data_IF_059495042556
#
_entry.id   IF_059495042556
#
_cell.length_a   1.000
_cell.length_b   1.000
_cell.length_c   1.000
_cell.angle_alpha   90.00
_cell.angle_beta   90.00
_cell.angle_gamma   90.00
#
_symmetry.space_group_name_H-M   'P 1'
#
loop_
_entity.id
_entity.type
_entity.pdbx_description
1 polymer ?
#
# COMPACT_ATOMS: atom_id res chain seq x y z
N UNK A 1 -9.34 29.71 -21.29
CA UNK A 1 -8.38 29.88 -21.71
C UNK A 1 -7.12 28.68 -21.52
N UNK A 2 -6.41 27.94 -22.37
CA UNK A 2 -5.88 26.96 -22.23
C UNK A 2 -4.61 27.31 -21.14
N UNK A 3 -4.76 26.84 -19.96
CA UNK A 3 -3.45 26.81 -18.98
C UNK A 3 -1.80 26.94 -20.03
N UNK A 4 -0.90 27.48 -19.44
CA UNK A 4 0.45 27.77 -19.98
C UNK A 4 0.97 26.51 -19.45
N UNK A 5 1.86 25.93 -20.20
CA UNK A 5 2.72 24.84 -19.80
C UNK A 5 4.37 25.05 -19.74
N UNK A 6 4.66 25.83 -18.72
CA UNK A 6 6.08 26.32 -19.13
C UNK A 6 7.05 25.15 -18.07
N UNK A 7 6.97 23.95 -17.46
CA UNK A 7 7.76 23.03 -16.70
C UNK A 7 7.76 21.93 -17.56
N UNK A 8 9.27 21.37 -17.94
CA UNK A 8 9.56 20.48 -18.70
C UNK A 8 10.08 18.89 -17.79
N UNK A 9 9.93 17.67 -18.20
CA UNK A 9 10.28 16.72 -17.39
C UNK A 9 11.27 16.03 -18.24
N UNK A 10 12.55 15.78 -17.85
CA UNK A 10 13.27 15.32 -18.51
C UNK A 10 13.57 13.41 -17.75
N UNK A 11 13.31 12.59 -19.01
CA UNK A 11 13.38 11.15 -17.66
C UNK A 11 14.27 10.15 -18.55
N UNK A 12 15.33 9.29 -18.81
CA UNK A 12 16.26 8.69 -19.83
C UNK A 12 15.09 7.31 -19.84
N UNK A 13 15.19 6.43 -20.55
CA UNK A 13 15.04 5.25 -20.73
C UNK A 13 16.16 4.17 -21.30
N UNK A 14 15.74 3.23 -21.05
CA UNK A 14 16.61 2.00 -22.15
C UNK A 14 15.78 1.78 -23.55
N UNK A 15 16.49 1.47 -24.40
CA UNK A 15 15.88 1.24 -25.45
C UNK A 15 14.64 0.27 -25.53
N UNK A 16 14.47 -1.04 -24.52
CA UNK A 16 13.41 -1.64 -24.71
C UNK A 16 12.34 -0.92 -24.04
N UNK A 17 12.74 0.12 -22.88
CA UNK A 17 11.43 0.87 -22.71
C UNK A 17 10.70 1.95 -22.93
N UNK A 18 11.72 2.70 -24.23
CA UNK A 18 10.91 3.28 -25.22
C UNK A 18 10.61 2.79 -26.42
N UNK A 19 10.68 1.69 -26.65
CA UNK A 19 9.86 0.99 -27.66
C UNK A 19 8.88 0.40 -27.18
N UNK A 20 8.74 0.19 -26.06
CA UNK A 20 7.49 -0.26 -25.73
C UNK A 20 6.13 1.27 -25.47
N UNK A 21 6.95 2.41 -24.79
CA UNK A 21 6.28 3.25 -24.55
C UNK A 21 5.70 3.83 -25.87
N UNK A 22 6.37 3.55 -26.95
CA UNK A 22 6.05 4.14 -28.68
C UNK A 22 5.21 3.30 -28.73
N UNK A 23 4.77 2.05 -28.88
CA UNK A 23 4.15 1.25 -29.20
C UNK A 23 3.02 1.14 -28.93
N UNK A 24 2.66 1.57 -27.21
CA UNK A 24 1.49 1.92 -26.61
C UNK A 24 1.44 3.39 -26.96
N UNK A 25 1.60 4.02 -27.24
CA UNK A 25 1.67 5.61 -28.10
C UNK A 25 0.87 5.52 -29.40
N UNK A 26 1.43 4.45 -30.26
CA UNK A 26 0.88 3.88 -31.57
C UNK A 26 -0.72 3.72 -31.25
N UNK A 27 -0.63 2.20 -30.69
CA UNK A 27 -1.76 1.79 -30.27
C UNK A 27 -3.25 2.35 -29.52
N UNK A 28 -2.60 3.21 -29.11
CA UNK A 28 -3.70 4.62 -28.50
C UNK A 28 -4.11 5.60 -29.20
N UNK A 29 -3.13 5.54 -30.64
CA UNK A 29 -3.36 6.96 -31.15
C UNK A 29 -2.80 8.36 -30.84
N UNK A 30 -2.38 8.44 -29.53
CA UNK A 30 -1.62 9.60 -29.07
C UNK A 30 -0.49 9.95 -29.48
N UNK A 31 0.00 11.21 -29.04
CA UNK A 31 1.82 11.43 -29.38
C UNK A 31 2.31 11.08 -28.10
N UNK A 32 3.24 10.41 -27.97
CA UNK A 32 4.36 10.05 -26.51
C UNK A 32 3.86 10.67 -25.21
N UNK A 33 3.87 12.56 -25.61
CA UNK A 33 3.78 13.60 -24.61
C UNK A 33 2.31 13.33 -24.10
N UNK A 34 1.29 13.19 -25.33
CA UNK A 34 -0.07 13.15 -24.50
C UNK A 34 -0.46 11.80 -24.04
N UNK A 35 0.45 10.92 -23.56
CA UNK A 35 0.19 9.64 -23.29
C UNK A 35 0.54 10.20 -22.08
N UNK A 36 1.98 9.67 -22.11
CA UNK A 36 3.22 10.59 -20.82
C UNK A 36 1.95 11.15 -19.68
N UNK A 37 0.99 12.70 -19.99
CA UNK A 37 0.69 13.48 -19.22
C UNK A 37 -0.84 12.23 -18.88
N UNK A 38 -1.59 11.87 -19.93
CA UNK A 38 -2.66 11.21 -19.41
C UNK A 38 -2.64 10.03 -18.43
N UNK A 39 -1.21 9.58 -18.47
CA UNK A 39 -0.88 8.27 -17.61
C UNK A 39 -0.43 9.04 -16.06
N UNK A 40 0.42 10.38 -15.85
CA UNK A 40 0.83 10.98 -14.99
C UNK A 40 -0.47 11.03 -13.59
N UNK A 41 -1.68 11.52 -14.54
CA UNK A 41 -2.45 12.22 -13.81
C UNK A 41 -3.72 11.31 -13.22
N UNK A 42 -3.57 9.94 -14.23
CA UNK A 42 -4.63 8.81 -13.68
C UNK A 42 -3.84 7.40 -13.17
N UNK A 43 -2.19 7.47 -12.63
CA UNK A 43 -2.02 6.60 -11.81
C UNK A 43 -2.58 7.05 -9.73
N UNK A 44 -2.53 6.40 -9.21
CA UNK A 44 -2.83 6.29 -7.96
C UNK A 44 -1.43 5.66 -7.69
N UNK A 45 -0.68 7.23 -6.95
CA UNK A 45 0.48 6.45 -6.39
C UNK A 45 0.16 5.92 -5.16
N UNK A 46 0.36 4.09 -5.54
CA UNK A 46 0.25 3.68 -3.90
C UNK A 46 1.43 3.85 -3.59
N UNK A 47 1.39 4.50 -2.23
CA UNK A 47 2.40 4.84 -0.82
C UNK A 47 2.44 3.10 -0.61
N UNK A 48 3.66 2.81 -0.75
CA UNK A 48 4.05 1.09 -0.09
C UNK A 48 4.72 1.17 1.33
N UNK A 49 4.51 2.97 1.73
CA UNK A 49 5.50 2.74 2.64
C UNK A 49 4.36 3.30 3.91
N UNK A 50 3.13 3.82 3.60
CA UNK A 50 2.03 3.92 4.46
C UNK A 50 1.51 2.12 4.55
N UNK A 51 1.43 1.54 3.88
CA UNK A 51 0.64 0.27 3.16
C UNK A 51 1.35 -0.57 4.62
N UNK A 52 3.29 -0.36 4.44
CA UNK A 52 3.86 -1.38 5.24
C UNK A 52 3.41 -0.64 6.61
N UNK A 53 3.98 0.66 6.92
CA UNK A 53 3.21 0.77 8.83
C UNK A 53 2.06 0.59 9.02
N UNK A 54 0.83 0.28 8.24
CA UNK A 54 -0.41 -0.04 8.22
C UNK A 54 -0.33 -1.63 9.12
N UNK A 55 0.58 -2.68 8.00
CA UNK A 55 0.95 -3.68 8.38
C UNK A 55 1.60 -3.80 9.95
N UNK A 56 2.63 -3.17 9.93
CA UNK A 56 3.94 -3.10 11.35
C UNK A 56 2.42 -3.02 12.30
N UNK A 57 1.48 -1.91 12.26
CA UNK A 57 0.56 -1.70 13.44
C UNK A 57 -0.49 -2.92 13.52
N UNK A 58 -0.81 -3.52 12.55
CA UNK A 58 -1.63 -4.04 12.74
C UNK A 58 -1.34 -5.41 13.16
N UNK A 59 0.03 -5.62 13.48
CA UNK A 59 0.99 -7.05 13.86
C UNK A 59 1.26 -6.62 15.08
N UNK A 60 1.20 -5.45 15.25
CA UNK A 60 1.37 -4.90 17.07
C UNK A 60 0.01 -5.52 17.96
N UNK A 61 -1.13 -5.22 17.22
CA UNK A 61 -2.48 -5.07 17.50
C UNK A 61 -2.49 -6.52 17.89
N UNK A 62 -2.44 -7.39 16.77
CA UNK A 62 -2.38 -8.94 16.61
C UNK A 62 -1.47 -9.32 17.90
N UNK A 63 -0.31 -8.87 18.26
CA UNK A 63 0.52 -9.07 19.41
C UNK A 63 -0.05 -9.01 20.99
N UNK A 64 -0.63 -7.85 21.04
CA UNK A 64 -1.16 -7.60 22.70
C UNK A 64 -2.32 -8.45 22.52
N UNK A 65 -3.46 -8.41 21.59
CA UNK A 65 -4.77 -9.44 21.85
C UNK A 65 -4.24 -10.78 21.82
N UNK A 66 -3.24 -11.33 21.52
CA UNK A 66 -2.54 -12.75 21.55
C UNK A 66 -2.20 -12.85 22.99
N UNK A 67 -1.16 -11.51 23.99
CA UNK A 67 -1.11 -11.51 24.86
C UNK A 67 -2.37 -11.79 26.00
N UNK A 68 -3.09 -10.55 25.56
CA UNK A 68 -4.49 -10.73 26.51
C UNK A 68 -5.17 -12.26 26.41
N UNK A 69 -5.32 -12.60 25.16
CA UNK A 69 -6.08 -14.47 25.01
C UNK A 69 -5.10 -15.04 26.08
N UNK A 70 -3.74 -15.21 26.25
CA UNK A 70 -3.12 -15.85 26.67
C UNK A 70 -3.37 -15.94 28.18
N UNK A 71 -3.22 -14.56 28.36
CA UNK A 71 -3.36 -14.16 30.14
C UNK A 71 -4.87 -14.45 30.60
N UNK A 72 -5.58 -14.40 29.82
CA UNK A 72 -7.32 -14.87 30.49
C UNK A 72 -7.35 -16.74 30.08
N UNK A 73 -6.27 -17.08 29.30
CA UNK A 73 -6.58 -18.55 29.46
C UNK A 73 -5.79 -19.49 30.56
N UNK A 74 -4.52 -18.68 30.71
CA UNK A 74 -3.75 -18.74 32.08
C UNK A 74 -4.78 -18.71 33.31
N UNK A 75 -6.05 -17.78 33.26
CA UNK A 75 -5.94 -17.13 34.66
C UNK A 75 -7.67 -17.86 34.78
N UNK A 76 -8.50 -18.46 33.77
CA UNK A 76 -9.90 -18.83 33.75
C UNK A 76 -9.83 -20.22 34.57
N UNK A 77 -8.41 -21.06 34.32
CA UNK A 77 -7.99 -21.98 35.54
C UNK A 77 -8.32 -21.85 36.55
N UNK A 78 -7.57 -20.73 37.16
CA UNK A 78 -7.32 -20.23 38.04
C UNK A 78 -8.61 -19.77 38.92
N UNK A 79 -9.16 -19.12 38.47
CA UNK A 79 -10.59 -18.82 38.46
C UNK A 79 -11.90 -19.96 38.93
N UNK A 80 -11.79 -20.71 38.03
CA UNK A 80 -12.48 -21.84 38.47
C UNK A 80 -12.34 -22.96 39.62
N UNK A 81 -10.68 -22.39 39.91
CA UNK A 81 -10.25 -23.47 40.70
C UNK A 81 -10.58 -22.78 42.36
N UNK A 82 -10.58 -21.67 42.41
CA UNK A 82 -10.86 -20.62 43.47
C UNK A 82 -12.16 -20.75 43.79
N UNK A 83 -13.14 -21.07 43.03
CA UNK A 83 -14.65 -21.52 43.27
C UNK A 83 -14.92 -22.77 44.04
N UNK A 84 -13.64 -24.02 44.14
CA UNK A 84 -13.87 -25.40 44.39
C UNK A 84 -13.31 -25.24 45.32
N UNK A 85 -12.29 -24.60 45.96
CA UNK A 85 -11.98 -24.39 47.32
C UNK A 85 -12.56 -23.99 48.63
N UNK A 86 -13.65 -23.31 48.16
CA UNK A 86 -14.70 -22.32 48.97
C UNK A 86 -16.12 -23.25 49.32
N UNK A 87 -16.22 -24.38 49.12
CA UNK A 87 -17.11 -25.34 49.16
C UNK A 87 -16.80 -25.99 50.11
#
# INVERSE_FOLDING_TARGET
>A
MAEKREKFLRVRYSETEWNALKQQAQEAGLSLSALVRDHAGKRLIRNRQDERERIILLNRINANLNMIARWVNTHKSRAETVQVVSH
#
